data_IF_157604096312
#
_entry.id   IF_157604096312
#
_cell.length_a   1.000
_cell.length_b   1.000
_cell.length_c   1.000
_cell.angle_alpha   90.00
_cell.angle_beta   90.00
_cell.angle_gamma   90.00
#
_symmetry.space_group_name_H-M   'P 1'
#
loop_
_entity.id
_entity.type
_entity.pdbx_description
1 polymer ?
#
# COMPACT_ATOMS: atom_id res chain seq x y z
N UNK A 1 15.76 -9.06 17.00
CA UNK A 1 14.69 -8.72 16.74
C UNK A 1 13.72 -8.66 17.18
N UNK A 2 13.06 -7.44 17.91
CA UNK A 2 11.62 -7.59 18.55
C UNK A 2 10.08 -7.66 17.86
N UNK A 3 9.28 -7.29 18.47
CA UNK A 3 8.15 -7.14 17.77
C UNK A 3 8.10 -6.24 16.71
N UNK A 4 8.33 -5.18 17.52
CA UNK A 4 7.84 -3.94 16.81
C UNK A 4 9.31 -3.74 15.76
N UNK A 5 10.33 -4.00 16.04
CA UNK A 5 11.21 -4.45 15.09
C UNK A 5 11.34 -5.11 13.52
N UNK A 6 10.68 -5.89 13.86
CA UNK A 6 9.84 -6.98 13.17
C UNK A 6 8.81 -6.22 12.36
N UNK A 7 7.36 -5.96 12.79
CA UNK A 7 6.53 -5.37 12.27
C UNK A 7 7.33 -4.17 11.12
N UNK A 8 8.09 -3.27 11.79
CA UNK A 8 8.06 -1.80 11.04
C UNK A 8 9.76 -2.45 10.14
N UNK A 9 10.01 -3.47 9.97
CA UNK A 9 10.74 -3.75 8.90
C UNK A 9 9.81 -4.30 7.89
N UNK A 10 8.27 -5.13 8.24
CA UNK A 10 7.83 -5.62 7.10
C UNK A 10 7.00 -4.20 6.72
N UNK A 11 6.61 -3.44 6.95
CA UNK A 11 6.08 -1.80 6.90
C UNK A 11 7.42 -1.05 5.76
N UNK A 12 8.26 -1.20 5.82
CA UNK A 12 9.69 -0.86 5.29
C UNK A 12 9.51 -1.78 4.07
N UNK A 13 9.37 -2.88 4.07
CA UNK A 13 9.60 -3.42 2.94
C UNK A 13 7.81 -3.40 1.95
N UNK A 14 6.96 -3.23 2.49
CA UNK A 14 5.84 -2.41 1.44
C UNK A 14 5.71 -1.29 1.72
N UNK A 15 6.76 -0.15 2.20
CA UNK A 15 6.57 0.89 1.55
C UNK A 15 7.98 1.40 0.66
N UNK A 16 9.04 1.25 0.96
CA UNK A 16 10.20 1.93 0.36
C UNK A 16 11.11 1.21 -0.04
N UNK A 17 11.61 -0.18 0.87
CA UNK A 17 12.52 -0.96 0.18
C UNK A 17 12.21 -2.58 -0.58
N UNK A 18 12.86 -2.72 -1.27
CA UNK A 18 12.69 -3.66 -2.46
C UNK A 18 13.39 -4.35 -1.62
N UNK A 19 12.98 -5.58 -0.90
CA UNK A 19 12.79 -7.32 -0.33
C UNK A 19 12.73 -8.28 -1.07
N UNK A 20 11.91 -9.55 -1.07
CA UNK A 20 11.46 -10.56 -2.00
C UNK A 20 10.91 -10.05 -3.24
N UNK A 21 9.95 -9.25 -2.47
CA UNK A 21 9.18 -8.45 -4.19
C UNK A 21 9.71 -6.74 -3.87
N UNK A 22 9.51 -5.80 -4.82
CA UNK A 22 9.52 -4.34 -5.08
C UNK A 22 8.66 -3.83 -4.16
N UNK A 23 9.06 -2.92 -3.21
CA UNK A 23 8.14 -1.72 -2.91
C UNK A 23 7.00 -1.25 -3.81
N UNK A 24 5.69 -0.64 -2.89
CA UNK A 24 5.28 0.35 -3.13
C UNK A 24 5.86 1.51 -3.91
N UNK A 25 6.84 2.34 -3.61
CA UNK A 25 7.15 3.12 -4.19
C UNK A 25 8.27 2.80 -5.78
N UNK A 26 8.35 1.81 -5.39
CA UNK A 26 8.96 1.31 -6.63
C UNK A 26 8.26 0.91 -7.85
N UNK A 27 6.98 -0.30 -7.18
CA UNK A 27 5.63 -0.35 -8.06
C UNK A 27 4.99 0.72 -8.71
N UNK A 28 5.07 2.08 -8.46
CA UNK A 28 4.06 3.43 -9.03
C UNK A 28 5.05 3.92 -9.56
N UNK A 29 6.42 4.04 -9.07
CA UNK A 29 7.59 4.83 -10.14
C UNK A 29 7.20 5.07 -11.39
N UNK A 30 7.17 6.21 -11.72
CA UNK A 30 6.90 6.74 -13.40
C UNK A 30 6.08 6.41 -14.52
N UNK A 31 4.54 5.75 -13.26
CA UNK A 31 3.45 5.94 -14.38
C UNK A 31 2.63 6.99 -13.89
N UNK A 32 1.85 7.50 -15.32
CA UNK A 32 0.98 8.52 -15.27
C UNK A 32 -0.41 7.71 -15.28
N UNK A 33 -1.69 8.68 -15.34
CA UNK A 33 -2.81 9.03 -15.25
C UNK A 33 -3.26 8.08 -16.47
N UNK A 34 -2.87 7.92 -17.65
CA UNK A 34 -3.02 7.28 -18.53
C UNK A 34 -3.30 6.33 -18.47
N UNK A 35 -1.87 5.35 -18.13
CA UNK A 35 -1.19 4.15 -17.86
C UNK A 35 -2.15 3.51 -17.10
N UNK A 36 -2.32 4.45 -15.47
CA UNK A 36 -3.21 3.58 -14.62
C UNK A 36 -4.30 3.48 -14.26
N UNK A 37 -4.98 3.81 -15.59
CA UNK A 37 -6.69 3.86 -15.79
C UNK A 37 -7.05 2.92 -16.69
N UNK A 38 -5.99 2.53 -17.08
CA UNK A 38 -6.13 1.02 -18.41
C UNK A 38 -5.85 -0.33 -17.51
N UNK A 39 -7.12 -1.36 -17.90
CA UNK A 39 -7.22 -2.77 -17.08
C UNK A 39 -6.32 -3.65 -18.04
N UNK A 40 -5.55 -4.32 -17.91
CA UNK A 40 -5.28 -6.07 -18.86
C UNK A 40 -6.24 -6.66 -18.93
N UNK A 41 -6.24 -7.13 -19.63
CA UNK A 41 -7.41 -8.15 -19.85
C UNK A 41 -8.17 -8.98 -18.90
N UNK A 42 -6.52 -9.49 -18.27
CA UNK A 42 -7.20 -10.63 -17.38
C UNK A 42 -7.26 -9.88 -15.90
N UNK A 43 -7.15 -8.12 -15.49
CA UNK A 43 -7.45 -7.80 -14.25
C UNK A 43 -8.56 -7.50 -13.89
N UNK A 44 -9.00 -7.65 -13.17
CA UNK A 44 -10.26 -7.50 -12.25
C UNK A 44 -10.38 -5.69 -11.53
N UNK A 45 -9.22 -5.39 -11.58
CA UNK A 45 -8.96 -3.58 -11.51
C UNK A 45 -7.65 -3.18 -12.18
N UNK A 46 -8.07 -1.96 -12.50
CA UNK A 46 -6.71 -1.21 -12.53
C UNK A 46 -5.79 -1.07 -11.76
N UNK A 47 -4.61 0.12 -11.98
CA UNK A 47 -3.89 0.45 -11.29
C UNK A 47 -4.48 1.50 -10.16
N UNK A 48 -5.25 2.58 -10.94
CA UNK A 48 -5.97 3.51 -10.24
C UNK A 48 -7.03 2.90 -8.69
N UNK A 49 -7.46 1.96 -9.89
CA UNK A 49 -8.41 1.22 -8.22
C UNK A 49 -7.60 0.84 -7.18
N UNK A 50 -6.64 0.18 -7.99
CA UNK A 50 -5.95 -1.02 -6.42
C UNK A 50 -4.79 0.80 -5.17
N UNK A 51 -5.06 1.79 -5.94
CA UNK A 51 -4.29 2.35 -5.44
C UNK A 51 -5.40 3.37 -3.98
N UNK A 52 -6.30 3.70 -5.09
CA UNK A 52 -7.69 4.18 -3.99
C UNK A 52 -7.97 3.37 -2.94
N UNK A 53 -8.03 2.12 -3.57
CA UNK A 53 -7.95 0.74 -1.97
C UNK A 53 -7.18 0.90 -1.14
N UNK A 54 -5.74 0.93 -1.69
CA UNK A 54 -4.42 0.82 -0.76
C UNK A 54 -4.70 2.06 -0.16
N UNK A 55 -4.87 3.60 -0.50
CA UNK A 55 -4.88 4.13 0.32
C UNK A 55 -5.64 4.32 1.25
N UNK A 56 -7.06 3.99 0.75
CA UNK A 56 -8.69 4.04 1.87
C UNK A 56 -8.52 2.80 3.16
N UNK A 57 -7.91 1.95 2.97
CA UNK A 57 -7.61 0.87 4.07
C UNK A 57 -6.35 1.21 4.94
N UNK A 58 -5.33 2.08 4.49
CA UNK A 58 -3.65 2.96 5.30
C UNK A 58 -4.11 3.60 5.77
N UNK A 59 -5.14 4.36 5.63
CA UNK A 59 -5.81 5.54 6.07
C UNK A 59 -6.66 5.08 7.34
N UNK A 60 -7.86 4.58 6.91
CA UNK A 60 -8.60 3.65 7.82
C UNK A 60 -7.96 3.06 9.10
N UNK A 61 -6.87 2.37 8.74
CA UNK A 61 -6.15 1.14 9.70
C UNK A 61 -5.36 2.54 10.99
N UNK A 62 -4.80 3.41 9.93
CA UNK A 62 -3.90 4.48 10.56
C UNK A 62 -4.41 5.14 11.91
N UNK A 63 -5.96 5.30 11.07
CA UNK A 63 -6.53 6.56 12.23
C UNK A 63 -6.98 5.56 13.62
N UNK A 64 -7.76 4.49 12.81
CA UNK A 64 -7.83 3.19 14.24
C UNK A 64 -6.64 2.96 15.45
N UNK A 65 -5.83 2.65 14.63
CA UNK A 65 -4.08 2.60 15.71
C UNK A 65 -4.07 4.12 16.00
N UNK A 66 -4.56 5.31 15.56
CA UNK A 66 -4.14 6.62 16.61
C UNK A 66 -5.43 6.90 17.08
N UNK A 67 -6.19 5.70 17.50
CA UNK A 67 -7.77 6.28 18.47
C UNK A 67 -8.30 7.12 18.09
N UNK A 68 -7.95 7.81 16.60
CA UNK A 68 -9.06 9.47 15.87
C UNK A 68 -10.14 9.03 15.32
N UNK A 69 -11.08 9.87 15.45
CA UNK A 69 -12.38 9.41 15.27
C UNK A 69 -12.19 9.50 13.83
N UNK A 70 -13.02 8.14 13.10
CA UNK A 70 -12.97 7.91 11.99
C UNK A 70 -15.29 7.71 11.38
N UNK A 71 -15.31 8.53 10.54
CA UNK A 71 -16.33 8.83 9.92
C UNK A 71 -16.56 7.72 8.72
N UNK A 72 -15.47 7.01 8.21
CA UNK A 72 -15.33 6.49 7.39
C UNK A 72 -15.79 4.77 7.21
N UNK A 73 -17.44 4.79 6.75
CA UNK A 73 -18.11 3.71 7.33
C UNK A 73 -18.19 3.20 5.27
N UNK A 74 -17.79 2.00 4.96
CA UNK A 74 -17.89 1.24 3.81
C UNK A 74 -18.81 0.08 3.83
N UNK A 75 -19.99 -0.15 3.39
CA UNK A 75 -20.85 -1.02 3.38
C UNK A 75 -20.48 -2.12 2.46
N UNK A 76 -19.55 -1.83 1.04
CA UNK A 76 -19.27 -3.45 0.72
C UNK A 76 -17.51 -2.54 0.29
N UNK A 77 -16.93 -3.43 -0.06
CA UNK A 77 -15.62 -3.20 -0.05
C UNK A 77 -14.98 -2.97 -1.67
N UNK A 78 -16.07 -3.34 -2.37
CA UNK A 78 -15.86 -2.87 -3.97
C UNK A 78 -15.53 -1.66 -3.92
N UNK A 79 -16.40 -0.72 -3.12
CA UNK A 79 -16.68 0.73 -3.07
C UNK A 79 -15.35 1.66 -2.76
N UNK A 80 -14.67 1.11 -2.06
CA UNK A 80 -13.30 1.32 -2.06
C UNK A 80 -12.54 1.44 -2.72
N UNK A 81 -12.47 1.18 -4.14
CA UNK A 81 -11.66 0.93 -5.06
C UNK A 81 -12.22 1.99 -6.16
N UNK A 82 -13.24 2.91 -5.60
CA UNK A 82 -13.37 4.49 -6.58
C UNK A 82 -12.53 5.27 -6.09
N UNK A 83 -12.42 6.39 -7.16
CA UNK A 83 -11.80 7.62 -6.32
C UNK A 83 -12.55 8.35 -5.51
N UNK A 84 -13.17 8.08 -4.62
CA UNK A 84 -14.16 9.08 -3.71
C UNK A 84 -13.92 10.38 -3.40
N UNK A 85 -12.51 10.82 -3.35
CA UNK A 85 -12.01 11.97 -3.11
C UNK A 85 -12.15 12.64 -4.07
N UNK A 86 -11.67 12.14 -5.40
CA UNK A 86 -11.67 13.59 -6.24
C UNK A 86 -10.66 13.36 -6.81
N UNK A 87 -9.69 13.05 -6.41
CA UNK A 87 -7.68 13.58 -6.27
C UNK A 87 -7.46 12.87 -7.91
N UNK A 88 -6.39 13.57 -8.13
CA UNK A 88 -5.34 13.50 -9.11
C UNK A 88 -4.93 12.56 -8.77
N UNK A 89 -4.29 11.52 -9.83
CA UNK A 89 -3.18 10.83 -9.83
C UNK A 89 -2.37 10.73 -8.59
N UNK A 90 -1.42 12.40 -9.39
CA UNK A 90 -0.15 12.43 -8.13
C UNK A 90 -0.57 12.47 -7.08
N UNK A 91 -1.51 13.31 -6.89
CA UNK A 91 -2.18 13.43 -5.11
C UNK A 91 -2.17 12.77 -4.37
N UNK A 92 -2.75 11.38 -5.41
CA UNK A 92 -3.33 9.97 -5.03
C UNK A 92 -1.95 9.20 -4.26
N UNK A 93 -0.84 9.25 -5.00
CA UNK A 93 0.27 8.59 -5.00
C UNK A 93 1.04 8.97 -3.45
N UNK A 94 0.69 10.57 -3.31
CA UNK A 94 1.87 11.23 -2.68
C UNK A 94 1.35 11.15 -1.56
N UNK A 95 -0.51 11.22 -0.72
CA UNK A 95 -0.85 10.74 0.08
C UNK A 95 -0.85 9.21 0.49
N UNK A 96 -0.77 8.13 0.01
CA UNK A 96 -0.57 6.96 -0.31
C UNK A 96 0.96 6.91 0.75
N UNK A 97 1.50 7.31 -0.32
CA UNK A 97 3.14 7.36 0.30
C UNK A 97 3.39 7.99 1.72
N UNK A 98 2.95 9.23 2.00
CA UNK A 98 2.58 10.06 3.02
C UNK A 98 1.98 9.21 4.55
N UNK A 99 1.32 8.45 3.92
CA UNK A 99 0.33 7.78 4.86
C UNK A 99 1.22 6.00 5.52
N UNK A 100 2.20 5.91 4.28
CA UNK A 100 2.91 4.64 4.88
C UNK A 100 4.18 5.08 5.93
N UNK A 101 4.46 6.14 5.49
CA UNK A 101 5.66 7.38 6.34
C UNK A 101 4.79 7.72 7.64
N UNK A 102 3.52 8.18 7.56
CA UNK A 102 2.99 7.90 9.23
C UNK A 102 2.92 6.65 10.12
N UNK A 103 2.64 5.82 9.39
CA UNK A 103 2.57 4.21 9.97
C UNK A 103 4.16 3.68 10.38
N UNK A 104 5.24 4.05 9.58
CA UNK A 104 6.87 3.54 10.52
C UNK A 104 6.36 4.83 11.14
N UNK A 105 6.43 5.92 11.60
CA UNK A 105 6.07 7.13 12.17
C UNK A 105 5.86 6.78 13.63
N UNK A 106 4.67 5.94 13.51
CA UNK A 106 3.52 5.73 14.78
C UNK A 106 4.13 4.69 15.51
N UNK A 107 4.16 3.39 14.60
CA UNK A 107 4.89 2.22 14.81
C UNK A 107 6.26 2.37 15.84
N UNK A 108 7.27 3.29 15.30
CA UNK A 108 8.65 4.04 15.76
C UNK A 108 8.16 4.33 17.22
N UNK A 109 7.30 5.51 17.39
CA UNK A 109 6.57 6.07 18.71
C UNK A 109 5.80 5.15 19.42
N UNK A 110 5.49 4.66 19.66
CA UNK A 110 4.43 3.94 19.90
C UNK A 110 5.10 3.31 21.52
N UNK A 111 4.01 3.10 22.50
CA UNK A 111 4.26 2.27 23.60
C UNK A 111 4.44 0.76 23.00
N UNK A 112 5.28 -0.38 23.34
CA UNK A 112 4.89 -1.45 23.34
C UNK A 112 3.67 -2.70 23.18
N UNK A 113 3.30 -2.05 24.78
CA UNK A 113 1.85 -2.35 24.84
C UNK A 113 0.66 -1.84 24.11
N UNK A 114 0.59 -1.08 23.19
CA UNK A 114 -0.26 -0.20 21.90
C UNK A 114 0.05 -1.08 20.82
N UNK A 115 1.63 -1.21 20.67
CA UNK A 115 1.64 -2.38 19.48
C UNK A 115 1.20 -3.74 19.61
N UNK A 116 0.97 -4.42 20.74
CA UNK A 116 0.73 -5.46 20.87
C UNK A 116 -0.74 -6.12 21.07
N UNK A 117 -1.81 -4.64 21.12
CA UNK A 117 -2.91 -4.70 21.37
C UNK A 117 -3.62 -4.71 19.91
N UNK A 118 -3.06 -4.37 18.38
CA UNK A 118 -3.12 -4.23 17.51
C UNK A 118 -2.27 -4.90 16.41
N UNK A 119 -1.66 -5.94 17.06
CA UNK A 119 -0.61 -6.75 15.99
C UNK A 119 -1.23 -7.85 15.27
N UNK A 120 -2.26 -7.91 14.97
CA UNK A 120 -2.82 -8.75 14.09
C UNK A 120 -3.81 -7.69 13.15
N UNK A 121 -4.02 -6.42 13.23
CA UNK A 121 -4.37 -6.06 12.27
C UNK A 121 -3.29 -5.06 11.53
N UNK A 122 -2.01 -4.55 12.18
CA UNK A 122 -1.16 -4.59 11.48
C UNK A 122 0.10 -5.58 10.99
N UNK A 123 -0.13 -6.72 10.97
CA UNK A 123 -0.02 -7.97 10.52
C UNK A 123 -0.76 -7.51 8.93
N UNK A 124 -1.98 -7.89 9.32
CA UNK A 124 -2.88 -8.35 8.23
C UNK A 124 -2.54 -6.76 7.32
N UNK A 125 -2.89 -5.48 7.26
CA UNK A 125 -2.31 -4.27 6.80
C UNK A 125 -1.32 -4.86 6.06
N UNK A 126 0.03 -5.07 6.64
CA UNK A 126 0.93 -5.42 5.24
C UNK A 126 1.24 -6.53 4.95
N UNK A 127 0.18 -7.52 4.95
CA UNK A 127 0.02 -8.65 4.00
C UNK A 127 -0.79 -8.51 2.78
N UNK A 128 -2.23 -7.63 3.14
CA UNK A 128 -2.67 -7.16 2.48
C UNK A 128 -2.03 -5.35 1.25
N UNK A 129 -0.85 -4.90 1.56
CA UNK A 129 -0.44 -4.13 1.05
C UNK A 129 0.57 -5.03 -0.11
N UNK A 130 1.61 -5.72 0.53
CA UNK A 130 2.00 -7.12 -0.34
C UNK A 130 1.12 -7.59 -1.60
N UNK A 131 0.15 -7.92 -0.95
CA UNK A 131 -0.83 -8.64 -2.29
C UNK A 131 -1.29 -7.57 -3.19
N UNK A 132 -2.08 -6.29 -3.27
CA UNK A 132 -1.88 -5.34 -4.32
C UNK A 132 -0.56 -5.14 -4.81
N UNK A 133 0.47 -4.92 -4.07
CA UNK A 133 1.34 -4.71 -4.86
C UNK A 133 1.80 -5.64 -5.78
N UNK A 134 1.67 -6.88 -5.61
CA UNK A 134 1.65 -8.18 -6.61
C UNK A 134 1.18 -7.82 -7.34
N UNK A 135 -0.32 -7.40 -7.21
CA UNK A 135 -1.68 -6.75 -8.48
C UNK A 135 -0.93 -6.11 -9.50
N UNK A 136 -0.13 -4.99 -8.63
CA UNK A 136 0.18 -3.95 -9.33
C UNK A 136 1.35 -4.11 -10.84
N UNK A 137 2.32 -4.56 -10.07
CA UNK A 137 3.29 -5.60 -10.80
C UNK A 137 2.78 -6.13 -11.94
N UNK A 138 1.59 -7.29 -11.55
CA UNK A 138 0.99 -8.14 -12.46
C UNK A 138 0.64 -7.23 -13.82
N UNK A 139 -0.33 -6.13 -13.38
CA UNK A 139 -0.96 -5.74 -14.24
C UNK A 139 -0.01 -4.91 -15.20
N UNK A 140 0.99 -3.98 -14.42
CA UNK A 140 2.44 -3.38 -15.27
C UNK A 140 3.34 -3.81 -16.45
N UNK A 141 3.52 -5.55 -15.92
CA UNK A 141 3.75 -6.50 -16.66
C UNK A 141 3.08 -6.37 -17.87
N UNK A 142 1.86 -6.91 -17.34
CA UNK A 142 1.03 -7.20 -18.91
C UNK A 142 0.86 -5.87 -19.61
N UNK A 143 1.07 -4.84 -19.48
CA UNK A 143 0.75 -3.69 -20.39
C UNK A 143 2.25 -3.18 -20.56
N UNK A 144 3.31 -4.35 -20.37
CA UNK A 144 4.38 -3.85 -21.11
C UNK A 144 5.13 -2.30 -20.84
N UNK A 145 4.74 -1.95 -19.05
CA UNK A 145 5.14 -0.86 -18.45
C UNK A 145 6.23 -1.00 -17.36
N UNK A 146 6.50 -1.85 -17.35
CA UNK A 146 7.30 -2.32 -16.74
C UNK A 146 8.57 -2.49 -16.75
N UNK A 147 9.66 -1.63 -16.43
CA UNK A 147 11.58 -2.20 -16.56
C UNK A 147 11.69 -2.66 -15.31
N UNK A 148 12.27 -4.37 -16.12
CA UNK A 148 13.08 -5.24 -15.07
C UNK A 148 14.24 -5.26 -14.87
N UNK A 149 14.58 -3.94 -15.23
CA UNK A 149 15.92 -4.13 -14.01
C UNK A 149 15.76 -2.80 -12.83
N UNK A 150 14.29 -2.73 -12.46
CA UNK A 150 13.82 -2.14 -11.52
C UNK A 150 12.94 -3.23 -10.45
N UNK A 151 13.34 -4.64 -11.11
CA UNK A 151 12.70 -5.76 -10.83
C UNK A 151 13.80 -6.14 -8.94
N UNK A 152 13.32 -7.15 -8.88
CA UNK A 152 14.14 -8.17 -7.75
C UNK A 152 14.94 -9.07 -8.33
N UNK A 153 16.63 -8.75 -8.29
CA UNK A 153 17.48 -9.60 -9.00
C UNK A 153 18.10 -10.45 -7.91
N UNK A 154 18.02 -10.91 -6.93
CA UNK A 154 18.58 -11.87 -6.02
C UNK A 154 18.73 -13.48 -6.58
N UNK A 155 20.43 -13.64 -6.74
CA UNK A 155 20.49 -14.88 -6.92
C UNK A 155 21.04 -15.21 -5.88
N UNK A 156 20.74 -16.45 -5.32
CA UNK A 156 21.46 -17.25 -4.64
C UNK A 156 22.65 -17.98 -4.62
#
# INVERSE_FOLDING_TARGET
MNTKELILQQFKACHNTNTWFVSLKTALEGLNYEQVSNKSENSTNTILEIVNHLYFYNQLELNRFKNLPDNSSVEDNNDTFNNVQETSWEILVEQLLKTMTHWENEIESCAEKNLEKSIDSLTYINLHNAYHIGQILHIRKSLGLWDENKGIHYTF
#
